data_IF_252198167901
#
_entry.id   IF_252198167901
#
_cell.length_a   1.000
_cell.length_b   1.000
_cell.length_c   1.000
_cell.angle_alpha   90.00
_cell.angle_beta   90.00
_cell.angle_gamma   90.00
#
_symmetry.space_group_name_H-M   'P 1'
#
loop_
_entity.id
_entity.type
_entity.pdbx_description
1 polymer ?
#
# COMPACT_ATOMS: atom_id res chain seq x y z
N UNK A 1 46.32 -13.26 32.54
CA UNK A 1 44.87 -13.32 31.76
C UNK A 1 44.24 -12.46 30.87
N UNK A 2 44.91 -13.32 29.47
CA UNK A 2 44.19 -12.60 28.24
C UNK A 2 44.05 -13.41 27.25
N UNK A 3 43.49 -13.07 26.30
CA UNK A 3 43.48 -13.38 24.97
C UNK A 3 42.68 -15.24 24.88
N UNK A 4 41.26 -15.21 25.13
CA UNK A 4 40.22 -15.89 24.52
C UNK A 4 39.12 -15.50 24.13
N UNK A 5 38.94 -14.27 23.76
CA UNK A 5 37.78 -13.10 22.84
C UNK A 5 38.59 -13.56 21.27
N UNK A 6 39.24 -13.03 21.06
CA UNK A 6 39.68 -13.16 19.48
C UNK A 6 39.57 -14.53 18.86
N UNK A 7 39.62 -15.68 19.05
CA UNK A 7 39.45 -16.86 18.22
C UNK A 7 37.80 -17.37 17.63
N UNK A 8 36.92 -16.44 18.23
CA UNK A 8 35.28 -16.57 17.81
C UNK A 8 34.96 -15.59 16.65
N UNK A 9 35.58 -14.38 16.58
CA UNK A 9 35.33 -13.08 15.67
C UNK A 9 35.99 -13.94 14.22
N UNK A 10 37.41 -14.33 14.76
CA UNK A 10 37.86 -14.83 13.40
C UNK A 10 37.00 -16.12 12.83
N UNK A 11 36.80 -17.00 13.28
CA UNK A 11 35.73 -18.05 13.49
C UNK A 11 34.88 -17.69 12.18
N UNK A 12 34.07 -16.30 12.72
CA UNK A 12 32.41 -16.00 11.96
C UNK A 12 32.89 -15.11 10.79
N UNK A 13 33.89 -14.83 10.40
CA UNK A 13 34.91 -13.73 9.49
C UNK A 13 35.03 -15.24 8.30
N UNK A 14 35.12 -16.42 8.65
CA UNK A 14 35.89 -17.34 7.57
C UNK A 14 34.35 -17.96 6.97
N UNK A 15 33.45 -17.25 6.35
CA UNK A 15 32.36 -17.31 5.74
C UNK A 15 32.94 -17.62 4.55
N UNK A 16 34.13 -18.97 3.74
CA UNK A 16 34.06 -19.04 2.14
C UNK A 16 34.64 -18.10 1.26
N UNK A 17 35.40 -17.68 1.40
CA UNK A 17 36.27 -17.23 -0.04
C UNK A 17 36.47 -18.47 -0.87
N UNK A 18 36.20 -19.69 -1.17
CA UNK A 18 35.58 -20.92 -1.96
C UNK A 18 36.05 -19.63 -3.21
N UNK A 19 37.59 -20.42 -3.69
CA UNK A 19 37.65 -19.32 -4.51
C UNK A 19 37.26 -20.22 -6.52
N UNK A 20 36.10 -20.02 -6.46
CA UNK A 20 35.39 -20.50 -7.22
C UNK A 20 36.01 -20.50 -8.71
N UNK A 21 36.08 -21.07 -9.31
CA UNK A 21 36.57 -21.41 -11.16
C UNK A 21 35.99 -20.23 -12.12
N UNK A 22 36.58 -20.18 -12.75
CA UNK A 22 35.80 -19.13 -13.81
C UNK A 22 34.27 -20.17 -14.35
N UNK A 23 35.09 -21.22 -14.63
CA UNK A 23 33.76 -22.62 -14.61
C UNK A 23 32.58 -22.22 -13.63
N UNK A 24 32.70 -22.51 -12.64
CA UNK A 24 31.72 -22.55 -11.42
C UNK A 24 31.21 -20.89 -11.41
N UNK A 25 31.94 -20.01 -11.73
CA UNK A 25 31.17 -18.56 -11.53
C UNK A 25 30.22 -18.83 -12.76
N UNK A 26 30.49 -19.26 -13.91
CA UNK A 26 29.33 -19.36 -15.16
C UNK A 26 28.50 -19.95 -14.76
N UNK A 27 28.73 -21.27 -14.58
CA UNK A 27 27.11 -22.11 -13.89
C UNK A 27 26.83 -21.47 -13.03
N UNK A 28 27.22 -21.04 -11.97
CA UNK A 28 26.13 -20.43 -10.97
C UNK A 28 25.01 -19.73 -10.82
N UNK A 29 25.56 -18.71 -12.40
CA UNK A 29 25.20 -17.51 -12.90
C UNK A 29 23.70 -17.73 -13.84
N UNK A 30 23.82 -19.00 -14.63
CA UNK A 30 23.40 -19.79 -15.50
C UNK A 30 22.59 -20.65 -14.56
N UNK A 31 22.57 -20.60 -13.40
CA UNK A 31 21.37 -21.51 -12.34
C UNK A 31 20.50 -20.01 -11.74
N UNK A 32 21.03 -19.61 -11.59
CA UNK A 32 20.16 -18.32 -10.65
C UNK A 32 19.08 -17.71 -11.95
N UNK A 33 19.98 -17.54 -13.45
CA UNK A 33 18.79 -17.19 -14.28
C UNK A 33 17.69 -17.88 -14.89
N UNK A 34 17.98 -19.35 -15.12
CA UNK A 34 17.19 -20.60 -15.14
C UNK A 34 16.25 -20.06 -13.79
N UNK A 35 16.43 -20.55 -12.62
CA UNK A 35 15.38 -20.25 -11.69
C UNK A 35 14.91 -18.87 -11.73
N UNK A 36 15.64 -17.71 -12.35
CA UNK A 36 14.22 -16.95 -12.19
C UNK A 36 13.24 -17.04 -13.41
N UNK A 37 13.77 -17.87 -14.57
CA UNK A 37 13.02 -17.76 -15.64
C UNK A 37 11.60 -18.66 -15.17
N UNK A 38 11.87 -19.68 -13.85
CA UNK A 38 10.97 -20.50 -13.80
C UNK A 38 9.53 -19.52 -12.79
N UNK A 39 10.42 -18.98 -11.94
CA UNK A 39 9.79 -18.32 -10.14
C UNK A 39 9.45 -16.86 -10.59
N UNK A 40 10.52 -16.33 -11.84
CA UNK A 40 10.76 -14.75 -12.00
C UNK A 40 11.93 -13.97 -10.81
N UNK A 41 11.43 -12.92 -11.62
CA UNK A 41 13.45 -11.93 -10.79
C UNK A 41 12.44 -11.20 -9.52
N UNK A 42 12.87 -11.63 -8.58
CA UNK A 42 12.97 -11.47 -7.43
C UNK A 42 12.75 -9.56 -7.02
N UNK A 43 11.74 -9.00 -6.51
CA UNK A 43 11.81 -7.85 -5.93
C UNK A 43 12.48 -7.03 -5.49
N UNK A 44 13.43 -6.41 -5.82
CA UNK A 44 14.73 -5.16 -5.78
C UNK A 44 16.01 -5.59 -6.57
N UNK A 45 16.01 -7.21 -7.23
CA UNK A 45 16.80 -7.67 -7.96
C UNK A 45 17.21 -6.95 -9.42
N UNK A 46 18.16 -6.66 -9.77
CA UNK A 46 18.41 -5.53 -11.30
C UNK A 46 19.09 -7.34 -12.09
N UNK A 47 18.01 -7.39 -13.06
CA UNK A 47 18.14 -8.31 -14.07
C UNK A 47 19.63 -7.45 -15.03
N UNK A 48 20.80 -8.27 -15.32
CA UNK A 48 21.47 -7.68 -16.42
C UNK A 48 21.39 -7.62 -17.62
N UNK A 49 21.55 -6.56 -18.41
CA UNK A 49 20.74 -6.29 -19.78
C UNK A 49 21.96 -6.20 -20.58
N UNK A 50 22.98 -7.02 -20.61
CA UNK A 50 23.98 -7.36 -21.51
C UNK A 50 25.03 -8.45 -21.30
N UNK A 51 25.72 -9.09 -21.65
CA UNK A 51 26.81 -10.14 -21.27
C UNK A 51 27.99 -9.25 -20.37
N UNK A 52 28.42 -8.16 -20.99
CA UNK A 52 29.04 -7.52 -20.29
C UNK A 52 28.83 -6.85 -18.92
N UNK A 53 27.40 -6.97 -18.62
CA UNK A 53 26.90 -6.48 -17.62
C UNK A 53 26.55 -7.61 -16.65
N UNK A 54 26.64 -8.75 -16.87
CA UNK A 54 26.28 -10.35 -16.17
C UNK A 54 27.67 -10.70 -15.68
N UNK A 55 28.68 -10.09 -16.24
CA UNK A 55 30.29 -10.55 -15.99
C UNK A 55 29.93 -9.86 -14.90
N UNK A 56 29.69 -8.34 -15.15
CA UNK A 56 30.44 -7.35 -13.85
C UNK A 56 29.19 -7.78 -12.86
N UNK A 57 28.33 -8.23 -12.65
CA UNK A 57 27.15 -8.74 -11.73
C UNK A 57 27.79 -9.43 -11.12
N UNK A 58 27.78 -8.65 -9.67
CA UNK A 58 28.23 -9.34 -8.30
C UNK A 58 26.94 -9.15 -7.36
N UNK A 59 26.40 -10.50 -6.59
CA UNK A 59 25.67 -10.46 -5.76
C UNK A 59 25.92 -11.20 -4.79
N UNK A 60 25.95 -11.12 -3.31
CA UNK A 60 26.75 -11.79 -2.11
C UNK A 60 25.37 -13.04 -1.67
N UNK A 61 24.16 -12.34 -2.16
CA UNK A 61 23.19 -13.14 -1.86
C UNK A 61 22.41 -14.28 -2.53
N UNK A 62 23.25 -14.36 -3.45
CA UNK A 62 22.98 -15.24 -5.07
C UNK A 62 24.23 -15.88 -5.53
N UNK A 63 25.26 -15.68 -4.32
CA UNK A 63 26.44 -16.17 -4.36
C UNK A 63 27.49 -15.88 -5.98
N UNK A 64 27.22 -15.03 -6.19
CA UNK A 64 27.27 -14.25 -7.62
C UNK A 64 28.28 -13.82 -7.87
N UNK A 65 30.01 -14.19 -8.10
CA UNK A 65 30.94 -13.63 -7.99
C UNK A 65 31.40 -13.20 -9.21
N UNK A 66 32.07 -11.84 -9.16
CA UNK A 66 32.41 -10.92 -10.58
C UNK A 66 33.53 -12.34 -11.27
N UNK A 67 33.41 -12.00 -13.19
CA UNK A 67 34.33 -12.48 -13.56
C UNK A 67 35.16 -10.91 -13.99
N UNK A 68 36.40 -10.86 -13.81
CA UNK A 68 37.40 -9.39 -14.27
C UNK A 68 37.92 -9.88 -15.79
N UNK A 69 38.38 -10.61 -16.23
CA UNK A 69 38.78 -11.09 -17.42
C UNK A 69 37.87 -10.92 -18.78
N UNK A 70 37.53 -9.94 -19.75
CA UNK A 70 36.36 -10.21 -20.87
C UNK A 70 36.93 -11.39 -21.60
N UNK A 71 37.84 -11.85 -21.53
CA UNK A 71 38.23 -13.30 -22.42
C UNK A 71 38.10 -14.46 -21.92
N UNK A 72 37.75 -14.42 -20.56
CA UNK A 72 37.13 -15.32 -19.98
C UNK A 72 35.54 -15.70 -19.92
N UNK A 73 34.76 -14.54 -20.24
CA UNK A 73 33.31 -14.63 -20.40
C UNK A 73 32.57 -13.98 -22.13
N UNK A 74 33.11 -14.74 -22.73
CA UNK A 74 32.96 -14.78 -24.03
C UNK A 74 32.43 -16.01 -25.02
N UNK A 75 31.58 -15.87 -25.87
CA UNK A 75 30.93 -16.78 -26.68
C UNK A 75 31.74 -17.85 -27.36
N UNK A 76 32.79 -17.72 -27.66
CA UNK A 76 33.99 -18.16 -28.47
C UNK A 76 34.64 -18.88 -27.85
N UNK A 77 34.74 -18.57 -25.92
CA UNK A 77 35.50 -19.19 -25.55
C UNK A 77 35.53 -21.28 -25.36
N UNK A 78 36.65 -21.64 -25.93
CA UNK A 78 36.66 -23.05 -25.78
C UNK A 78 36.03 -24.53 -25.06
N UNK A 79 36.50 -23.89 -23.54
CA UNK A 79 35.64 -24.41 -22.83
C UNK A 79 34.12 -24.13 -22.15
N UNK A 80 33.94 -22.82 -22.17
CA UNK A 80 32.89 -22.17 -21.63
C UNK A 80 31.97 -21.26 -22.30
N UNK A 81 32.36 -20.78 -23.94
CA UNK A 81 31.53 -20.27 -24.64
C UNK A 81 30.03 -20.66 -24.55
N UNK A 82 29.41 -22.75 -24.95
CA UNK A 82 28.25 -22.93 -24.86
C UNK A 82 27.64 -22.49 -23.77
N UNK A 83 28.57 -22.20 -22.39
CA UNK A 83 27.64 -21.70 -21.27
C UNK A 83 27.33 -20.18 -21.10
N UNK A 84 28.09 -19.43 -21.96
CA UNK A 84 27.87 -17.88 -21.85
C UNK A 84 26.98 -17.80 -23.11
N UNK A 85 27.15 -18.47 -24.02
CA UNK A 85 25.32 -18.03 -24.82
C UNK A 85 24.72 -18.89 -24.76
N UNK A 86 24.45 -19.73 -23.84
CA UNK A 86 23.06 -20.14 -22.90
C UNK A 86 23.05 -18.88 -21.84
N UNK A 87 23.27 -18.40 -21.01
CA UNK A 87 23.33 -17.00 -20.74
C UNK A 87 23.02 -16.01 -21.17
N UNK A 88 23.62 -15.51 -22.26
CA UNK A 88 23.01 -14.71 -23.60
C UNK A 88 21.26 -15.14 -24.08
N UNK A 89 21.05 -15.82 -24.04
CA UNK A 89 20.07 -16.43 -24.56
C UNK A 89 18.74 -15.97 -23.29
N UNK A 90 19.17 -16.52 -22.27
CA UNK A 90 18.31 -16.84 -21.15
C UNK A 90 18.35 -14.56 -20.88
N UNK A 91 19.19 -14.28 -21.08
CA UNK A 91 19.22 -12.82 -20.65
C UNK A 91 18.15 -12.78 -21.70
N UNK A 92 18.51 -12.25 -23.31
CA UNK A 92 17.35 -12.01 -24.07
C UNK A 92 15.99 -12.35 -24.34
N UNK A 93 15.97 -13.39 -23.12
CA UNK A 93 14.16 -14.12 -22.71
C UNK A 93 13.43 -12.95 -21.69
N UNK A 94 14.73 -13.40 -20.65
CA UNK A 94 13.91 -12.54 -18.92
C UNK A 94 14.29 -10.77 -19.89
N UNK A 95 15.37 -10.57 -20.25
CA UNK A 95 15.08 -9.24 -20.92
C UNK A 95 13.83 -8.47 -21.17
N UNK A 96 13.04 -9.47 -22.74
CA UNK A 96 12.13 -9.54 -23.11
C UNK A 96 11.09 -9.49 -21.86
N UNK A 97 10.73 -9.87 -20.94
CA UNK A 97 9.66 -10.01 -20.17
C UNK A 97 9.72 -9.60 -19.21
N UNK A 98 10.71 -9.09 -18.52
CA UNK A 98 10.97 -8.15 -17.10
C UNK A 98 11.83 -6.90 -17.36
N UNK A 99 12.41 -6.44 -18.96
CA UNK A 99 13.24 -5.01 -19.43
C UNK A 99 11.86 -4.79 -19.84
N UNK A 100 10.69 -4.47 -20.17
CA UNK A 100 9.80 -3.50 -20.26
C UNK A 100 11.03 -2.21 -20.22
N UNK A 101 10.94 -1.47 -21.62
CA UNK A 101 11.62 -0.19 -22.19
C UNK A 101 10.63 0.61 -21.15
N UNK A 102 11.70 1.29 -19.97
CA UNK A 102 11.21 2.84 -19.72
C UNK A 102 11.92 3.30 -21.15
N UNK A 103 11.31 3.76 -22.11
CA UNK A 103 12.19 4.39 -23.21
C UNK A 103 12.40 5.42 -22.72
N UNK A 104 13.45 5.50 -22.58
CA UNK A 104 14.33 7.07 -22.15
C UNK A 104 14.04 7.71 -23.84
N UNK A 105 13.02 8.80 -23.49
CA UNK A 105 12.59 9.75 -24.15
C UNK A 105 14.06 10.27 -24.99
N UNK A 106 14.67 9.75 -26.12
CA UNK A 106 15.49 10.44 -26.78
C UNK A 106 14.69 11.96 -27.38
N UNK A 107 14.73 12.72 -27.10
CA UNK A 107 14.75 14.42 -27.59
C UNK A 107 13.57 14.57 -28.18
N UNK A 108 12.50 14.43 -27.85
CA UNK A 108 11.46 14.87 -28.46
C UNK A 108 10.89 15.49 -27.47
N UNK A 109 11.19 16.87 -27.91
CA UNK A 109 10.37 17.82 -26.75
C UNK A 109 8.70 17.68 -26.78
N UNK A 110 8.33 16.60 -26.19
CA UNK A 110 7.28 16.66 -25.44
C UNK A 110 7.16 16.74 -23.94
N UNK A 111 6.68 18.23 -24.00
CA UNK A 111 6.08 18.83 -22.48
C UNK A 111 5.22 18.09 -22.47
N UNK A 112 5.39 16.80 -21.67
CA UNK A 112 4.28 15.94 -20.59
C UNK A 112 4.87 16.64 -19.21
N UNK A 113 4.37 18.05 -19.03
CA UNK A 113 3.77 18.76 -18.09
C UNK A 113 2.59 17.60 -17.57
N UNK A 114 3.02 16.69 -16.64
CA UNK A 114 2.63 15.85 -15.45
C UNK A 114 2.66 17.10 -14.45
N UNK A 115 2.28 18.21 -14.51
CA UNK A 115 2.20 19.75 -13.87
C UNK A 115 1.30 18.71 -13.06
N UNK A 116 1.16 18.38 -11.54
CA UNK A 116 0.11 18.62 -10.96
C UNK A 116 -0.38 19.82 -10.65
N UNK A 117 -1.76 19.89 -11.20
CA UNK A 117 -2.43 21.29 -10.94
C UNK A 117 -2.87 21.81 -9.79
N UNK A 118 -2.07 22.28 -8.81
CA UNK A 118 -1.91 22.80 -7.56
C UNK A 118 -3.54 23.61 -7.28
N UNK A 119 -3.77 24.57 -8.37
CA UNK A 119 -4.72 25.42 -8.33
C UNK A 119 -6.09 24.06 -8.05
N UNK A 120 -6.18 23.28 -9.53
CA UNK A 120 -7.01 22.69 -9.34
C UNK A 120 -7.55 21.47 -8.42
N UNK A 121 -6.42 21.43 -7.68
CA UNK A 121 -6.35 20.59 -6.81
C UNK A 121 -6.56 21.41 -5.10
N UNK A 122 -6.18 22.83 -4.93
CA UNK A 122 -6.97 23.90 -4.10
C UNK A 122 -7.98 23.73 -4.19
N UNK A 123 -8.83 24.20 -5.41
CA UNK A 123 -10.23 24.32 -5.46
C UNK A 123 -10.77 22.78 -5.66
N UNK A 124 -11.00 21.42 -5.55
CA UNK A 124 -11.04 20.75 -5.33
C UNK A 124 -11.16 20.47 -3.28
N UNK A 125 -10.25 20.64 -3.14
CA UNK A 125 -10.21 20.72 -1.35
C UNK A 125 -11.48 21.84 -0.69
N UNK A 126 -11.68 23.35 -1.20
CA UNK A 126 -12.23 24.37 -1.24
C UNK A 126 -13.63 24.36 -0.91
N UNK A 127 -13.72 23.09 -2.16
CA UNK A 127 -15.17 22.77 -2.72
C UNK A 127 -15.69 21.76 -1.62
N UNK A 128 -15.20 20.53 -1.65
CA UNK A 128 -15.06 19.41 -0.53
C UNK A 128 -15.22 20.18 1.02
N UNK A 129 -14.62 21.10 1.71
CA UNK A 129 -14.39 22.07 2.85
C UNK A 129 -15.99 22.82 2.67
N UNK A 130 -16.77 23.36 1.79
CA UNK A 130 -17.42 24.20 1.41
C UNK A 130 -18.99 22.99 1.51
N UNK A 131 -18.55 22.12 1.15
CA UNK A 131 -19.97 20.71 1.06
C UNK A 131 -19.87 20.25 2.36
N UNK A 132 -18.97 20.33 3.35
CA UNK A 132 -18.59 20.07 4.46
C UNK A 132 -19.38 20.70 5.57
N UNK A 133 -19.36 21.75 5.17
CA UNK A 133 -19.51 23.20 6.31
C UNK A 133 -21.34 23.31 6.12
N UNK A 134 -21.80 23.25 4.75
CA UNK A 134 -23.29 23.05 4.50
C UNK A 134 -23.94 22.15 4.89
N UNK A 135 -23.59 21.06 4.70
CA UNK A 135 -23.78 19.41 5.22
C UNK A 135 -24.06 19.51 6.98
N UNK A 136 -22.92 20.23 7.71
CA UNK A 136 -23.14 20.20 9.07
C UNK A 136 -23.90 20.91 9.30
N UNK A 137 -24.38 22.46 8.89
CA UNK A 137 -24.90 23.64 9.17
C UNK A 137 -26.21 23.32 8.78
N UNK A 138 -27.01 22.31 7.51
CA UNK A 138 -28.29 21.55 7.87
C UNK A 138 -28.17 20.89 8.68
N UNK A 139 -27.56 19.64 9.29
CA UNK A 139 -27.81 18.75 10.07
C UNK A 139 -28.01 19.63 11.72
N UNK A 140 -27.07 20.27 11.85
CA UNK A 140 -27.52 21.42 13.37
C UNK A 140 -28.86 22.30 13.07
N UNK A 141 -29.38 22.35 12.17
CA UNK A 141 -30.79 22.78 11.63
C UNK A 141 -31.35 22.23 12.11
N UNK A 142 -31.83 20.68 11.61
CA UNK A 142 -32.26 19.76 11.14
C UNK A 142 -32.74 19.14 13.10
N UNK A 143 -31.57 18.77 13.75
CA UNK A 143 -31.41 18.59 15.27
C UNK A 143 -32.06 19.93 16.17
N UNK A 144 -31.60 21.11 15.85
CA UNK A 144 -32.43 22.38 16.16
C UNK A 144 -33.47 22.57 16.62
N UNK A 145 -34.24 21.75 15.03
CA UNK A 145 -35.94 21.92 14.95
C UNK A 145 -36.56 20.33 15.72
N UNK A 146 -35.73 19.29 15.61
CA UNK A 146 -36.28 18.44 16.34
C UNK A 146 -36.38 19.08 17.82
N UNK A 147 -35.32 18.71 18.34
CA UNK A 147 -35.34 19.73 19.68
C UNK A 147 -36.43 20.74 19.68
N UNK A 148 -36.76 21.29 19.23
CA UNK A 148 -37.90 22.44 19.57
C UNK A 148 -39.08 21.46 19.27
N UNK A 149 -39.43 20.42 18.15
CA UNK A 149 -40.57 19.82 18.47
C UNK A 149 -40.72 18.63 19.46
N UNK A 150 -39.74 18.07 19.86
CA UNK A 150 -39.79 17.65 21.18
C UNK A 150 -39.80 18.39 22.46
N UNK A 151 -39.50 19.94 22.62
CA UNK A 151 -40.05 20.37 23.43
C UNK A 151 -41.19 21.09 24.15
N UNK A 152 -41.95 21.30 22.25
CA UNK A 152 -43.04 21.74 22.45
C UNK A 152 -44.44 20.22 22.87
N UNK A 153 -43.60 19.32 22.29
CA UNK A 153 -44.81 17.73 22.83
C UNK A 153 -44.13 17.68 24.01
N UNK A 154 -43.79 18.05 24.93
CA UNK A 154 -43.29 17.25 26.98
C UNK A 154 -44.74 18.38 26.87
N UNK A 155 -44.62 19.83 26.57
CA UNK A 155 -45.51 21.41 27.33
C UNK A 155 -46.72 20.59 26.93
N UNK A 156 -47.03 20.07 25.55
CA UNK A 156 -48.35 19.68 24.88
C UNK A 156 -49.02 18.52 26.51
N UNK A 157 -47.90 17.79 26.47
CA UNK A 157 -48.13 16.35 27.45
C UNK A 157 -48.84 16.50 29.10
N UNK A 158 -47.64 17.49 29.34
CA UNK A 158 -47.50 18.21 30.44
C UNK A 158 -49.39 18.98 30.75
N UNK A 159 -50.00 19.79 29.43
CA UNK A 159 -51.08 20.52 29.78
C UNK A 159 -52.29 19.48 29.79
N UNK A 160 -52.09 18.28 28.61
CA UNK A 160 -53.14 17.35 28.44
C UNK A 160 -53.49 16.59 29.62
N UNK A 161 -52.08 16.29 30.88
CA UNK A 161 -52.20 15.36 31.96
C UNK A 161 -53.21 16.53 32.87
N UNK A 162 -52.78 17.47 32.81
CA UNK A 162 -53.69 18.94 34.00
C UNK A 162 -55.00 19.02 33.33
N UNK A 163 -55.32 18.68 32.59
CA UNK A 163 -56.38 18.59 31.93
C UNK A 163 -57.46 17.39 31.98
N UNK A 164 -56.02 16.51 31.87
CA UNK A 164 -57.13 15.03 32.08
C UNK A 164 -57.55 14.61 33.74
N UNK A 165 -56.61 15.43 34.76
CA UNK A 165 -57.01 15.31 36.28
C UNK A 165 -58.36 16.67 36.23
N UNK A 166 -58.26 17.16 35.50
CA UNK A 166 -59.44 18.26 35.59
C UNK A 166 -60.79 17.74 35.58
N UNK A 167 -60.49 16.83 34.05
CA UNK A 167 -61.77 16.13 33.87
C UNK A 167 -61.85 14.98 34.34
N UNK A 168 -61.27 14.43 35.37
CA UNK A 168 -61.66 13.51 36.43
C UNK A 168 -61.91 13.93 37.18
N UNK A 169 -61.76 15.25 37.70
CA UNK A 169 -62.12 15.91 39.46
C UNK A 169 -63.23 15.95 38.89
N UNK A 170 -63.55 16.68 37.55
CA UNK A 170 -65.29 17.03 37.12
C UNK A 170 -66.27 16.08 37.20
N UNK A 171 -65.74 15.07 36.39
CA UNK A 171 -66.57 13.63 36.50
C UNK A 171 -66.69 13.38 38.10
N UNK A 172 -65.96 12.82 39.26
CA UNK A 172 -66.02 12.84 40.36
C UNK A 172 -67.35 13.98 41.03
N UNK A 173 -67.39 15.31 40.95
CA UNK A 173 -68.13 16.38 41.16
C UNK A 173 -69.58 15.76 40.60
N UNK A 174 -69.47 15.92 39.63
CA UNK A 174 -71.10 15.22 38.44
C UNK A 174 -71.41 14.13 39.44
N UNK A 175 -70.75 13.12 39.53
CA UNK A 175 -71.19 11.62 39.76
C UNK A 175 -71.53 11.86 41.34
N UNK A 176 -70.78 12.67 42.01
CA UNK A 176 -71.75 12.98 43.74
C UNK A 176 -72.94 13.73 43.81
N UNK A 177 -73.12 14.42 42.29
CA UNK A 177 -74.11 15.17 42.83
C UNK A 177 -75.68 14.58 41.46
N UNK A 178 -75.14 13.67 41.02
CA UNK A 178 -76.18 12.59 40.65
C UNK A 178 -76.93 11.73 41.76
N UNK A 179 -75.53 11.14 42.56
CA UNK A 179 -76.16 10.71 43.71
C UNK A 179 -76.86 10.98 44.97
N UNK A 180 -76.81 12.50 44.79
CA UNK A 180 -77.47 13.37 45.78
C UNK A 180 -79.02 13.97 44.91
N UNK A 181 -79.47 13.26 44.28
CA UNK A 181 -80.48 13.46 43.72
C UNK A 181 -81.54 13.37 45.15
N UNK A 182 -82.17 13.85 45.98
CA UNK A 182 -83.10 13.76 46.66
C UNK A 182 -84.42 13.68 46.25
N UNK A 183 -84.84 12.28 47.28
CA UNK A 183 -85.97 12.21 46.37
C UNK A 183 -87.21 12.91 47.17
N UNK A 184 -87.91 13.82 46.17
CA UNK A 184 -88.85 14.74 46.75
C UNK A 184 -90.33 14.00 47.67
#
# INVERSE_FOLDING_TARGET
>A
MSNKSSSIADLMATKHTTKHTVRERIERRLAVLREWRKEGVPAGKILPKSLNAARLWADAELEIQKISSPNEFTTGHSQHGSLVSAIENLLKELNKVYSRPVKRASDTKLSTTNSFDSKAAEQQLAAACSQWHSERSLRLQEKARADSAEARSVVILEENAKLQEIVANLRRQVASHKGLRAVE
#
